data_IF_652881420476
#
_entry.id   IF_652881420476
#
_cell.length_a   1.000
_cell.length_b   1.000
_cell.length_c   1.000
_cell.angle_alpha   90.00
_cell.angle_beta   90.00
_cell.angle_gamma   90.00
#
_symmetry.space_group_name_H-M   'P 1'
#
loop_
_entity.id
_entity.type
_entity.pdbx_description
1 polymer ?
#
# COMPACT_ATOMS: atom_id res chain seq x y z
N UNK A 1 -14.00 67.11 37.13
CA UNK A 1 -12.96 66.97 38.21
C UNK A 1 -12.14 65.87 37.69
N UNK A 2 -10.78 66.58 37.31
CA UNK A 2 -9.41 66.13 37.01
C UNK A 2 -8.79 65.81 38.53
N UNK A 3 -8.36 64.49 38.51
CA UNK A 3 -7.73 63.91 39.74
C UNK A 3 -6.37 64.23 39.15
N UNK A 4 -5.38 65.06 39.23
CA UNK A 4 -4.07 64.76 39.43
C UNK A 4 -3.24 63.72 40.27
N UNK A 5 -2.95 62.65 40.02
CA UNK A 5 -2.33 61.59 40.45
C UNK A 5 -1.26 62.75 40.66
N UNK A 6 -0.36 62.79 41.72
CA UNK A 6 1.29 62.83 42.25
C UNK A 6 1.93 61.95 41.79
N UNK A 7 2.71 62.32 41.36
CA UNK A 7 4.18 61.96 41.05
C UNK A 7 4.41 61.10 42.22
N UNK A 8 4.06 59.20 42.63
CA UNK A 8 5.29 58.84 43.68
C UNK A 8 5.98 59.10 43.42
N UNK A 9 7.10 59.18 44.98
CA UNK A 9 7.85 59.41 45.13
C UNK A 9 8.60 57.89 45.11
N UNK A 10 9.35 57.95 43.63
CA UNK A 10 10.42 56.64 43.26
C UNK A 10 11.23 56.41 44.04
N UNK A 11 11.42 55.42 45.09
CA UNK A 11 12.48 55.00 45.90
C UNK A 11 13.74 55.27 45.41
N UNK A 12 14.78 55.77 46.07
CA UNK A 12 15.71 56.13 46.04
C UNK A 12 17.03 54.78 46.23
N UNK A 13 17.86 55.08 45.44
CA UNK A 13 18.65 53.91 45.37
C UNK A 13 19.41 53.83 47.06
N UNK A 14 19.16 54.42 47.72
CA UNK A 14 20.02 54.08 49.11
C UNK A 14 18.31 53.53 49.98
N UNK A 15 17.75 53.56 49.45
CA UNK A 15 16.04 52.48 49.92
C UNK A 15 16.11 50.93 49.21
N UNK A 16 17.12 50.75 48.65
CA UNK A 16 17.46 49.17 48.27
C UNK A 16 18.25 48.86 49.37
N UNK A 17 17.85 48.07 50.98
CA UNK A 17 18.60 47.80 51.46
C UNK A 17 19.72 46.37 50.70
N UNK A 18 21.15 47.12 51.55
CA UNK A 18 22.36 46.02 50.90
C UNK A 18 21.44 44.56 50.85
N UNK A 19 21.57 44.17 49.76
CA UNK A 19 20.90 42.63 50.63
C UNK A 19 22.22 41.64 50.45
N UNK A 20 22.36 40.98 51.80
CA UNK A 20 23.30 40.01 52.11
C UNK A 20 23.63 39.42 50.88
N UNK A 21 24.69 39.50 50.42
CA UNK A 21 25.30 38.27 49.24
C UNK A 21 25.03 37.18 49.82
N UNK A 22 24.45 35.77 49.00
CA UNK A 22 24.07 34.73 50.04
C UNK A 22 25.70 34.40 49.83
N UNK A 23 25.75 33.18 51.12
CA UNK A 23 27.04 32.68 51.40
C UNK A 23 27.06 31.49 50.07
N UNK A 24 28.14 31.28 48.70
CA UNK A 24 27.62 30.44 48.04
C UNK A 24 28.36 29.21 48.45
N UNK A 25 27.41 28.46 49.33
CA UNK A 25 28.09 27.12 49.95
C UNK A 25 27.97 25.92 48.75
N UNK A 26 28.72 25.97 47.85
CA UNK A 26 29.11 24.86 47.13
C UNK A 26 29.84 25.12 45.65
N UNK A 27 30.14 24.25 45.23
CA UNK A 27 31.12 24.46 44.16
C UNK A 27 30.40 25.01 42.95
N UNK A 28 30.43 26.62 42.60
CA UNK A 28 29.65 27.46 41.68
C UNK A 28 30.36 26.64 40.39
N UNK A 29 29.61 26.39 39.56
CA UNK A 29 30.07 25.89 38.36
C UNK A 29 30.34 26.40 37.52
N UNK A 30 31.20 27.11 36.80
CA UNK A 30 31.72 28.65 36.20
C UNK A 30 30.54 28.51 35.15
N UNK A 31 30.11 29.95 34.78
CA UNK A 31 29.11 30.71 34.31
C UNK A 31 28.55 29.65 32.95
N UNK A 32 29.99 29.46 32.25
CA UNK A 32 29.82 29.19 31.07
C UNK A 32 29.79 27.93 30.76
N UNK A 33 29.90 26.83 31.89
CA UNK A 33 29.15 25.99 32.33
C UNK A 33 27.77 25.53 32.25
N UNK A 34 27.06 26.07 33.05
CA UNK A 34 26.15 26.37 33.04
C UNK A 34 25.04 27.05 32.18
N UNK A 35 25.45 27.67 31.23
CA UNK A 35 24.70 27.83 29.86
C UNK A 35 25.31 27.08 28.90
N UNK A 36 26.25 26.21 29.07
CA UNK A 36 26.56 25.29 27.79
C UNK A 36 25.32 23.94 28.38
N UNK A 37 25.17 24.05 29.92
CA UNK A 37 24.04 22.89 29.95
C UNK A 37 22.54 23.47 29.89
N UNK A 38 22.42 24.84 29.90
CA UNK A 38 21.43 25.35 29.19
C UNK A 38 21.15 25.00 28.26
N UNK A 39 21.81 25.05 27.38
CA UNK A 39 21.90 25.35 25.91
C UNK A 39 21.58 23.91 25.25
N UNK A 40 22.38 22.70 26.32
CA UNK A 40 22.38 21.21 25.18
C UNK A 40 21.32 21.36 25.85
N UNK A 41 20.62 21.33 26.81
CA UNK A 41 19.29 20.92 27.31
C UNK A 41 18.49 21.25 26.46
N UNK A 42 17.99 22.60 26.30
CA UNK A 42 17.37 23.01 24.90
C UNK A 42 17.20 22.73 23.79
N UNK A 43 18.65 22.78 22.98
CA UNK A 43 18.56 21.14 21.90
C UNK A 43 18.27 20.34 21.97
N UNK A 44 18.09 19.73 23.29
CA UNK A 44 17.82 18.20 23.22
C UNK A 44 15.89 18.38 23.68
N UNK A 45 15.46 19.07 23.64
CA UNK A 45 14.24 19.73 24.06
C UNK A 45 13.71 19.85 22.44
N UNK A 46 14.48 20.73 21.70
CA UNK A 46 13.63 21.12 20.42
C UNK A 46 14.24 20.20 19.40
N UNK A 47 14.95 19.04 19.44
CA UNK A 47 15.31 17.73 19.17
C UNK A 47 14.26 16.65 18.83
N UNK A 48 13.88 16.80 20.69
CA UNK A 48 12.35 15.64 21.16
C UNK A 48 11.65 16.23 20.45
N UNK A 49 10.94 17.80 20.18
CA UNK A 49 9.91 18.67 19.95
C UNK A 49 9.64 17.87 18.45
N UNK A 50 10.64 18.25 17.30
CA UNK A 50 10.85 17.96 15.83
C UNK A 50 10.77 16.74 16.04
N UNK A 51 11.35 15.52 16.69
CA UNK A 51 11.27 14.03 16.29
C UNK A 51 9.47 13.82 16.47
N UNK A 52 9.11 14.38 17.57
CA UNK A 52 7.60 13.98 18.06
C UNK A 52 6.48 14.45 16.95
N UNK A 53 6.56 15.93 16.70
CA UNK A 53 6.33 16.60 15.23
C UNK A 53 6.32 15.63 13.85
N UNK A 54 7.72 15.64 13.35
CA UNK A 54 7.91 14.38 12.23
C UNK A 54 7.01 13.02 12.72
N UNK A 55 7.22 12.77 13.73
CA UNK A 55 5.99 11.45 14.11
C UNK A 55 4.73 11.52 14.23
N UNK A 56 4.24 12.75 14.48
CA UNK A 56 2.43 12.91 14.57
C UNK A 56 2.20 13.19 13.17
N UNK A 57 2.89 13.62 12.07
CA UNK A 57 2.57 14.06 10.74
C UNK A 57 2.83 12.98 10.38
N UNK A 58 3.45 11.91 10.21
CA UNK A 58 3.91 10.46 9.30
C UNK A 58 2.63 9.65 9.42
N UNK A 59 2.19 9.77 11.00
CA UNK A 59 1.12 8.92 11.62
C UNK A 59 -0.24 9.65 10.91
N UNK A 60 -0.67 10.95 10.36
CA UNK A 60 -1.53 11.45 9.92
C UNK A 60 -1.23 11.27 8.40
N UNK A 61 -0.19 10.90 7.89
CA UNK A 61 -0.20 10.94 6.11
C UNK A 61 -0.39 9.43 6.14
N UNK A 62 -0.05 8.11 6.88
CA UNK A 62 -0.51 7.10 6.96
C UNK A 62 -2.36 6.97 6.90
N UNK A 63 -3.25 7.51 7.96
CA UNK A 63 -4.34 7.48 8.08
C UNK A 63 -4.60 8.35 6.64
N UNK A 64 -4.60 9.38 6.43
CA UNK A 64 -4.80 10.11 5.08
C UNK A 64 -4.84 8.75 3.73
N UNK A 65 -3.43 7.89 3.27
CA UNK A 65 -3.63 7.70 2.72
C UNK A 65 -4.74 5.84 2.86
N UNK A 66 -4.62 5.57 4.21
CA UNK A 66 -6.17 4.55 4.32
C UNK A 66 -7.53 5.08 4.47
N UNK A 67 -7.57 6.25 4.83
CA UNK A 67 -8.69 7.07 4.28
C UNK A 67 -8.89 6.80 2.34
N UNK A 68 -7.93 7.00 1.75
CA UNK A 68 -7.82 7.32 0.25
C UNK A 68 -8.14 5.88 -0.17
N UNK A 69 -7.82 4.89 0.56
CA UNK A 69 -8.17 3.12 -0.11
C UNK A 69 -9.62 3.76 0.37
N UNK A 70 -10.00 3.66 1.64
CA UNK A 70 -11.57 3.30 1.77
C UNK A 70 -12.52 4.34 0.76
N UNK A 71 -12.12 5.23 0.33
CA UNK A 71 -12.94 6.54 -0.44
C UNK A 71 -13.01 5.15 -1.94
N UNK A 72 -11.94 5.15 -2.63
CA UNK A 72 -11.72 3.96 -3.98
C UNK A 72 -12.61 2.87 -3.55
N UNK A 73 -12.35 2.29 -2.49
CA UNK A 73 -13.70 1.18 -2.30
C UNK A 73 -15.42 2.08 -2.32
N UNK A 74 -15.64 3.11 -1.14
CA UNK A 74 -16.87 3.35 -1.51
C UNK A 74 -17.04 4.44 -3.10
N UNK A 75 -16.14 4.53 -3.88
CA UNK A 75 -16.31 4.81 -5.38
C UNK A 75 -16.80 3.45 -5.97
N UNK A 76 -16.17 1.97 -6.11
CA UNK A 76 -16.82 1.23 -6.77
C UNK A 76 -17.96 0.69 -5.76
N UNK A 77 -18.18 0.91 -4.65
CA UNK A 77 -20.01 0.53 -4.19
C UNK A 77 -20.66 1.63 -5.12
N UNK A 78 -20.62 3.01 -5.24
CA UNK A 78 -21.15 3.76 -5.16
C UNK A 78 -21.75 3.47 -7.10
N UNK A 79 -20.93 2.96 -7.63
CA UNK A 79 -20.78 2.57 -9.18
C UNK A 79 -21.78 1.39 -9.32
N UNK A 80 -21.64 0.66 -8.53
CA UNK A 80 -22.15 -0.51 -8.82
C UNK A 80 -23.56 -0.65 -8.21
N UNK A 81 -24.10 0.19 -7.46
CA UNK A 81 -25.20 0.64 -6.79
C UNK A 81 -26.04 1.62 -8.07
N UNK A 82 -25.53 2.04 -8.80
CA UNK A 82 -25.83 2.79 -9.65
C UNK A 82 -27.26 1.99 -10.65
N UNK A 83 -27.14 0.34 -11.25
CA UNK A 83 -28.29 -0.22 -11.99
C UNK A 83 -29.19 -0.64 -10.75
N UNK A 84 -29.04 -1.63 -9.90
CA UNK A 84 -29.87 -1.79 -8.35
C UNK A 84 -30.70 -0.65 -8.53
N UNK A 85 -30.05 0.93 -7.65
CA UNK A 85 -30.70 1.77 -7.53
C UNK A 85 -31.50 2.33 -8.68
N UNK A 86 -30.82 2.54 -9.88
CA UNK A 86 -32.41 2.90 -10.76
C UNK A 86 -33.62 1.98 -10.64
N UNK A 87 -33.00 0.95 -11.12
CA UNK A 87 -34.31 -0.31 -11.34
C UNK A 87 -35.19 -0.28 -9.98
N UNK A 88 -35.12 0.46 -8.71
CA UNK A 88 -35.96 0.48 -7.96
C UNK A 88 -36.34 1.61 -7.75
N UNK A 89 -36.40 2.51 -8.46
CA UNK A 89 -36.77 4.37 -8.31
C UNK A 89 -35.63 5.04 -7.54
N UNK A 90 -34.85 4.77 -6.77
CA UNK A 90 -33.59 5.68 -5.71
C UNK A 90 -32.83 6.57 -6.69
N UNK A 91 -33.14 6.53 -7.32
CA UNK A 91 -31.45 7.79 -8.49
C UNK A 91 -31.37 8.86 -7.45
N UNK A 92 -32.20 9.48 -6.59
CA UNK A 92 -32.06 10.72 -5.76
C UNK A 92 -31.26 10.13 -4.88
N UNK A 93 -31.29 8.82 -4.37
CA UNK A 93 -30.37 8.69 -3.90
C UNK A 93 -28.92 8.52 -3.78
N UNK A 94 -29.30 7.88 -5.23
CA UNK A 94 -27.77 6.88 -6.01
C UNK A 94 -26.61 8.86 -6.18
N UNK A 95 -27.50 9.62 -6.85
CA UNK A 95 -27.21 10.81 -6.39
C UNK A 95 -26.70 11.78 -5.15
N UNK A 96 -27.18 11.55 -4.37
CA UNK A 96 -26.31 11.96 -2.49
C UNK A 96 -25.43 11.07 -2.66
N UNK A 97 -25.07 9.88 -2.58
CA UNK A 97 -23.94 9.04 -2.52
C UNK A 97 -22.75 9.49 -3.63
N UNK A 98 -23.15 9.80 -4.75
CA UNK A 98 -21.79 10.63 -5.65
C UNK A 98 -21.55 11.35 -5.10
N UNK A 99 -22.27 12.53 -5.34
CA UNK A 99 -21.95 13.82 -4.73
C UNK A 99 -20.92 14.02 -3.23
N UNK A 100 -21.33 12.79 -2.60
CA UNK A 100 -20.54 12.84 -1.18
C UNK A 100 -19.31 12.40 -1.55
N UNK A 101 -19.52 11.09 -2.00
CA UNK A 101 -18.43 10.66 -2.97
C UNK A 101 -17.19 11.72 -3.30
N UNK A 102 -17.93 12.43 -4.38
CA UNK A 102 -17.13 13.12 -5.28
C UNK A 102 -16.26 14.87 -4.41
N UNK A 103 -17.47 15.00 -3.37
CA UNK A 103 -16.43 15.92 -2.39
C UNK A 103 -15.29 15.58 -1.40
N UNK A 104 -15.47 14.22 -1.48
CA UNK A 104 -14.25 13.44 -0.72
C UNK A 104 -12.99 13.13 -1.32
N UNK A 105 -13.59 12.61 -2.54
CA UNK A 105 -12.29 12.61 -3.81
C UNK A 105 -11.50 14.09 -3.93
N UNK A 106 -12.41 15.15 -3.88
CA UNK A 106 -11.98 16.09 -4.18
C UNK A 106 -11.04 16.96 -2.56
N UNK A 107 -11.40 16.68 -1.51
CA UNK A 107 -10.65 16.66 -0.56
C UNK A 107 -9.11 16.39 -0.52
N UNK A 108 -9.32 15.04 -0.68
CA UNK A 108 -8.27 14.32 -1.27
C UNK A 108 -7.34 14.68 -2.11
N UNK A 109 -7.81 15.47 -2.93
CA UNK A 109 -7.33 15.90 -4.53
C UNK A 109 -6.44 17.51 -4.05
N UNK A 110 -7.30 17.95 -2.52
CA UNK A 110 -6.70 19.46 -2.13
C UNK A 110 -5.75 19.28 -1.19
N UNK A 111 -5.80 17.76 -1.13
CA UNK A 111 -4.37 17.38 -0.36
C UNK A 111 -3.38 16.38 -0.59
N UNK A 112 -3.39 16.52 -1.60
CA UNK A 112 -1.61 16.09 -3.08
C UNK A 112 -2.44 14.39 -3.09
N UNK A 113 -3.35 13.60 -3.11
CA UNK A 113 -4.16 12.44 -2.72
C UNK A 113 -4.65 12.27 -3.90
N UNK A 114 -4.73 11.57 -5.21
CA UNK A 114 -5.25 11.10 -5.87
C UNK A 114 -5.37 9.33 -6.08
N UNK A 115 -6.56 9.01 -6.17
CA UNK A 115 -7.13 7.82 -6.37
C UNK A 115 -7.42 7.40 -7.90
N UNK A 116 -7.18 6.64 -8.29
CA UNK A 116 -7.24 6.20 -9.41
C UNK A 116 -7.76 4.95 -9.69
N UNK A 117 -8.79 4.51 -10.69
CA UNK A 117 -8.80 3.33 -11.19
C UNK A 117 -8.18 2.86 -12.65
N UNK A 118 -7.75 1.42 -12.69
CA UNK A 118 -7.17 1.02 -13.69
C UNK A 118 -7.83 0.49 -14.91
N UNK A 119 -9.54 0.43 -14.43
CA UNK A 119 -10.63 -0.75 -14.82
C UNK A 119 -10.23 -0.03 -16.88
N UNK A 120 -9.97 -1.22 -17.72
CA UNK A 120 -9.46 -0.66 -18.81
C UNK A 120 -8.75 -0.39 -19.49
N UNK A 121 -7.79 -0.40 -18.81
CA UNK A 121 -6.19 0.26 -19.26
C UNK A 121 -5.97 -0.78 -19.50
N UNK A 122 -4.98 -1.17 -20.80
CA UNK A 122 -3.91 -1.86 -21.20
C UNK A 122 -3.12 -2.09 -19.82
N UNK A 123 -2.36 -3.19 -20.00
CA UNK A 123 -1.70 -4.23 -19.06
C UNK A 123 -0.25 -3.33 -19.17
N UNK A 124 0.27 -2.49 -20.44
CA UNK A 124 1.71 -2.03 -19.98
C UNK A 124 1.54 -0.39 -19.42
N UNK A 125 0.54 0.30 -19.08
CA UNK A 125 -0.27 1.54 -18.66
C UNK A 125 -0.12 1.04 -17.25
N UNK A 126 -0.37 0.22 -16.51
CA UNK A 126 -0.64 -0.28 -15.12
C UNK A 126 0.41 -1.01 -14.55
N UNK A 127 1.02 -1.85 -15.08
CA UNK A 127 1.79 -2.64 -14.37
C UNK A 127 3.23 -2.04 -12.99
N UNK A 128 3.08 -0.98 -13.51
CA UNK A 128 3.74 -0.27 -11.86
C UNK A 128 3.48 0.21 -11.39
N UNK A 129 2.30 0.15 -11.20
CA UNK A 129 1.28 0.97 -10.17
C UNK A 129 0.02 0.14 -9.66
N UNK A 130 -0.34 -1.27 -10.65
CA UNK A 130 -1.08 -2.20 -9.99
C UNK A 130 -0.45 -3.41 -9.88
N UNK A 131 -0.99 -4.23 -9.10
CA UNK A 131 -0.60 -5.67 -8.41
C UNK A 131 -1.64 -6.85 -9.55
N UNK A 132 -1.15 -7.53 -10.56
CA UNK A 132 -2.36 -8.55 -10.81
C UNK A 132 -2.51 -9.69 -9.97
N UNK A 133 -3.75 -9.77 -9.65
CA UNK A 133 -3.88 -10.93 -8.39
C UNK A 133 -4.71 -12.15 -9.40
N UNK A 134 -4.82 -11.72 -10.31
CA UNK A 134 -5.49 -13.39 -10.90
C UNK A 134 -5.31 -12.64 -13.04
N UNK A 135 -5.22 -13.64 -13.67
CA UNK A 135 -5.28 -13.12 -14.96
C UNK A 135 -6.56 -14.19 -15.78
N UNK A 136 -7.47 -13.78 -16.07
CA UNK A 136 -8.63 -14.33 -16.86
C UNK A 136 -8.55 -14.13 -18.29
N UNK A 137 -8.50 -15.66 -18.94
CA UNK A 137 -8.26 -15.13 -20.37
C UNK A 137 -9.61 -15.89 -20.86
N UNK A 138 -10.28 -14.96 -21.83
CA UNK A 138 -11.65 -15.20 -22.60
C UNK A 138 -11.38 -14.52 -24.02
N UNK A 139 -12.28 -15.31 -24.76
CA UNK A 139 -11.92 -14.85 -25.97
C UNK A 139 -12.81 -12.95 -26.52
N UNK A 140 -12.99 -12.72 -25.22
CA UNK A 140 -13.90 -11.08 -25.53
C UNK A 140 -12.38 -10.24 -25.52
N UNK A 141 -11.86 -10.65 -24.81
CA UNK A 141 -10.40 -9.62 -25.10
C UNK A 141 -9.60 -9.91 -26.09
N UNK A 142 -9.15 -8.37 -26.77
CA UNK A 142 -8.55 -8.80 -27.99
C UNK A 142 -6.87 -8.19 -27.57
N UNK A 143 -6.68 -7.87 -26.24
CA UNK A 143 -5.08 -7.37 -25.95
C UNK A 143 -5.35 -7.69 -24.28
N UNK A 144 -4.57 -7.53 -23.72
CA UNK A 144 -3.76 -7.86 -22.11
C UNK A 144 -4.64 -6.28 -21.67
N UNK A 145 -5.49 -6.42 -21.16
CA UNK A 145 -6.35 -5.01 -20.29
C UNK A 145 -6.80 -5.25 -18.51
N UNK A 146 -7.07 -4.44 -17.40
CA UNK A 146 -7.44 -4.68 -16.51
C UNK A 146 -9.21 -4.95 -17.18
N UNK A 147 -9.12 -6.05 -16.30
CA UNK A 147 -10.76 -6.58 -16.89
C UNK A 147 -11.65 -6.31 -15.44
N UNK A 148 -11.08 -6.31 -14.07
CA UNK A 148 -11.87 -5.60 -12.97
C UNK A 148 -11.06 -5.11 -11.92
N UNK A 149 -11.14 -4.31 -11.28
CA UNK A 149 -10.43 -3.35 -10.31
C UNK A 149 -10.95 -3.98 -9.09
N UNK A 150 -10.33 -4.74 -8.06
CA UNK A 150 -10.79 -5.04 -6.73
C UNK A 150 -10.02 -4.14 -5.83
N UNK A 151 -9.28 -3.22 -5.86
CA UNK A 151 -8.66 -2.08 -5.25
C UNK A 151 -7.89 -0.97 -5.82
N UNK A 152 -8.33 0.45 -5.62
CA UNK A 152 -7.82 1.30 -6.57
C UNK A 152 -6.74 1.51 -6.26
N UNK A 153 -5.54 2.23 -7.19
CA UNK A 153 -4.35 2.89 -6.57
C UNK A 153 -4.36 4.15 -6.10
N UNK A 154 -3.53 4.45 -5.08
CA UNK A 154 -3.53 5.87 -4.31
C UNK A 154 -2.22 6.31 -4.73
N UNK A 155 -2.28 7.64 -5.27
CA UNK A 155 -0.57 8.42 -5.39
C UNK A 155 -0.78 9.21 -4.00
N UNK A 156 0.51 9.81 -3.88
CA UNK A 156 0.82 10.95 -3.16
C UNK A 156 1.38 11.89 -3.98
N UNK A 157 1.44 13.01 -4.01
CA UNK A 157 2.30 13.99 -5.12
C UNK A 157 2.80 13.37 -6.51
N UNK A 158 2.22 12.52 -7.65
CA UNK A 158 2.35 11.79 -8.26
C UNK A 158 3.40 10.56 -8.15
N UNK A 159 3.42 10.15 -6.91
CA UNK A 159 4.37 8.51 -5.83
C UNK A 159 2.94 8.12 -5.95
N UNK A 160 3.14 6.66 -6.45
CA UNK A 160 2.32 5.40 -6.17
C UNK A 160 2.54 5.06 -4.66
N UNK A 161 1.87 5.31 -3.46
CA UNK A 161 1.60 4.87 -2.13
C UNK A 161 1.24 3.47 -1.91
N UNK A 162 -0.33 3.32 -2.70
CA UNK A 162 -0.71 2.17 -2.51
C UNK A 162 -1.47 1.47 -3.63
N UNK A 163 -0.50 0.42 -4.16
CA UNK A 163 -0.70 -0.38 -5.92
C UNK A 163 -2.44 -0.80 -5.74
N UNK A 164 -2.66 -0.68 -6.90
CA UNK A 164 -4.30 -0.79 -7.31
C UNK A 164 -4.11 -2.61 -7.32
N UNK A 165 -5.01 -3.33 -6.77
CA UNK A 165 -5.18 -4.69 -7.22
C UNK A 165 -6.13 -4.90 -8.07
N UNK A 166 -5.54 -5.44 -9.07
CA UNK A 166 -6.67 -6.22 -10.46
C UNK A 166 -6.76 -7.43 -10.78
N UNK A 167 -7.79 -7.45 -11.93
CA UNK A 167 -7.66 -8.79 -12.16
C UNK A 167 -7.28 -8.67 -14.02
N UNK A 168 -6.64 -9.35 -14.75
CA UNK A 168 -6.34 -8.95 -15.83
C UNK A 168 -7.18 -9.78 -17.00
N UNK A 169 -7.52 -9.35 -17.85
CA UNK A 169 -8.20 -9.99 -18.91
C UNK A 169 -6.93 -10.17 -19.91
N UNK A 170 -7.19 -11.27 -20.89
CA UNK A 170 -6.17 -11.76 -21.44
C UNK A 170 -6.76 -12.35 -22.77
N UNK A 171 -6.22 -12.41 -23.83
CA UNK A 171 -6.86 -13.04 -24.92
C UNK A 171 -6.81 -14.71 -24.76
N UNK A 172 -8.19 -15.28 -25.29
CA UNK A 172 -8.08 -17.05 -25.10
C UNK A 172 -6.73 -17.65 -25.72
N UNK A 173 -6.14 -17.49 -25.40
CA UNK A 173 -4.84 -18.89 -26.47
C UNK A 173 -5.96 -19.69 -27.53
N UNK A 174 -4.90 -19.33 -28.79
CA UNK A 174 -5.36 -19.83 -29.68
C UNK A 174 -6.00 -21.28 -30.03
N UNK A 175 -6.99 -22.26 -30.29
CA UNK A 175 -7.25 -23.42 -30.47
C UNK A 175 -5.96 -24.04 -30.72
N UNK A 176 -5.33 -24.53 -29.60
CA UNK A 176 -3.77 -25.42 -30.49
C UNK A 176 -4.30 -26.34 -31.74
N UNK A 177 -4.08 -26.22 -32.67
CA UNK A 177 -4.15 -26.74 -33.82
C UNK A 177 -4.17 -27.98 -33.23
N UNK A 178 -5.07 -29.11 -33.24
CA UNK A 178 -4.75 -30.64 -32.91
C UNK A 178 -3.67 -30.99 -33.90
N UNK A 179 -2.21 -31.66 -32.94
CA UNK A 179 -1.28 -32.02 -33.97
C UNK A 179 -1.65 -32.86 -34.63
N UNK A 180 -1.53 -32.41 -36.23
CA UNK A 180 -1.70 -33.62 -36.79
C UNK A 180 -1.51 -35.25 -37.07
N UNK A 181 -2.45 -35.58 -37.08
CA UNK A 181 -2.23 -37.32 -36.51
C UNK A 181 -0.99 -37.45 -37.43
N UNK A 182 0.12 -37.89 -36.60
CA UNK A 182 1.14 -38.71 -37.06
C UNK A 182 1.50 -40.21 -37.94
N UNK A 183 1.64 -39.64 -39.16
CA UNK A 183 1.56 -41.07 -40.13
C UNK A 183 1.56 -41.57 -39.60
N UNK A 184 1.02 -42.61 -39.68
CA UNK A 184 0.75 -44.34 -38.98
C UNK A 184 2.39 -44.89 -39.05
N UNK A 185 2.69 -45.03 -38.04
CA UNK A 185 4.29 -45.99 -38.56
C UNK A 185 4.07 -47.26 -39.25
N UNK A 186 4.64 -46.69 -40.45
CA UNK A 186 5.05 -48.36 -41.62
C UNK A 186 5.17 -49.40 -40.70
N UNK A 187 3.79 -50.36 -41.40
CA UNK A 187 4.34 -52.14 -40.25
C UNK A 187 5.70 -52.55 -40.71
N UNK A 188 6.34 -52.49 -39.79
CA UNK A 188 7.41 -53.40 -39.51
C UNK A 188 7.75 -55.04 -40.56
N UNK A 189 8.45 -55.16 -41.06
CA UNK A 189 8.49 -56.52 -42.12
C UNK A 189 8.51 -57.54 -40.58
N UNK A 190 7.96 -58.65 -40.94
CA UNK A 190 7.58 -59.32 -39.69
C UNK A 190 9.44 -59.86 -39.57
N UNK A 191 9.26 -60.08 -38.81
CA UNK A 191 10.74 -61.28 -38.01
C UNK A 191 10.71 -62.50 -38.56
N UNK A 192 12.05 -62.65 -39.28
CA UNK A 192 11.99 -64.19 -39.90
C UNK A 192 11.87 -65.22 -38.77
N UNK A 193 10.98 -65.91 -38.75
CA UNK A 193 11.00 -67.20 -37.92
C UNK A 193 12.15 -67.93 -36.77
N UNK A 194 12.78 -67.20 -35.84
CA UNK A 194 13.90 -68.04 -34.94
C UNK A 194 13.32 -69.27 -34.59
N UNK A 195 14.44 -70.63 -35.01
CA UNK A 195 13.70 -72.00 -35.03
C UNK A 195 14.26 -71.86 -33.35
N UNK A 196 13.38 -73.07 -33.02
CA UNK A 196 12.65 -73.58 -31.56
C UNK A 196 14.21 -73.85 -30.77
N UNK A 197 14.21 -73.32 -29.77
CA UNK A 197 15.41 -73.89 -28.36
C UNK A 197 15.22 -75.25 -28.30
N UNK A 198 16.41 -75.73 -28.27
CA UNK A 198 16.29 -77.73 -27.89
C UNK A 198 15.85 -77.48 -26.17
N UNK A 199 15.45 -78.81 -25.97
CA UNK A 199 14.89 -78.89 -24.31
C UNK A 199 16.35 -79.13 -23.52
N UNK A 200 16.41 -78.36 -22.56
CA UNK A 200 17.27 -78.86 -21.67
C UNK A 200 16.87 -79.46 -20.25
N UNK A 201 17.78 -80.69 -20.37
CA UNK A 201 17.28 -81.76 -19.97
C UNK A 201 17.48 -81.23 -18.16
N UNK A 202 16.30 -82.19 -17.69
CA UNK A 202 15.63 -82.14 -16.10
C UNK A 202 17.03 -82.63 -14.99
N UNK A 203 17.22 -81.65 -14.22
CA UNK A 203 18.17 -82.16 -13.00
C UNK A 203 17.02 -82.43 -11.94
N UNK A 204 17.08 -83.39 -11.49
CA UNK A 204 16.67 -84.20 -10.28
C UNK A 204 16.98 -83.34 -9.10
N UNK A 205 15.95 -83.17 -8.08
CA UNK A 205 15.92 -82.64 -6.39
C UNK A 205 17.10 -83.21 -5.59
N UNK A 206 18.18 -82.57 -5.42
CA UNK A 206 18.73 -83.65 -4.34
C UNK A 206 17.76 -83.69 -2.72
N UNK A 207 18.41 -84.40 -2.04
CA UNK A 207 17.34 -84.86 -0.71
C UNK A 207 17.88 -84.20 0.50
N UNK A 208 16.63 -83.54 1.09
CA UNK A 208 16.86 -82.79 2.41
C UNK A 208 17.04 -83.90 3.31
N UNK A 209 18.47 -82.99 4.05
CA UNK A 209 18.26 -84.41 5.60
C UNK A 209 18.57 -82.61 6.58
N UNK A 210 17.78 -83.50 7.65
CA UNK A 210 17.64 -83.44 9.08
C UNK A 210 17.51 -81.55 9.29
#
# INVERSE_FOLDING_TARGET
MSSSAEPGDLPGWDDFAERPVPEVHGATTAPEAELAGVLQRRQEELAAARGASAAAAARAQAHLFELAVLVGTLEQQVTRAEEPLAAVGEQLRHRELKNVKDRMLDLLRGAGVEVRDPLGLPAEDVLDWADPVHWMQSPDFDAEVVAETNRYAVFHDGAVVSFAQVVMGAPAPAPESEPEPKPDPEPKPDPEAQPDPEPKPVQDPAPTDT
#
